data_IF_807007318247
#
_entry.id   IF_807007318247
#
_cell.length_a   1.000
_cell.length_b   1.000
_cell.length_c   1.000
_cell.angle_alpha   90.00
_cell.angle_beta   90.00
_cell.angle_gamma   90.00
#
_symmetry.space_group_name_H-M   'P 1'
#
loop_
_entity.id
_entity.type
_entity.pdbx_description
1 polymer ?
#
# COMPACT_ATOMS: atom_id res chain seq x y z
N UNK A 1 -9.86 10.23 -25.13
CA UNK A 1 -8.69 11.19 -24.94
C UNK A 1 -9.69 12.36 -24.12
N UNK A 2 -10.77 12.56 -23.45
CA UNK A 2 -11.52 13.25 -22.38
C UNK A 2 -11.03 13.21 -21.18
N UNK A 3 -10.79 12.20 -20.26
CA UNK A 3 -11.11 11.48 -19.00
C UNK A 3 -9.60 11.59 -18.68
N UNK A 4 -8.42 11.24 -19.26
CA UNK A 4 -7.07 11.62 -19.10
C UNK A 4 -6.49 12.80 -19.04
N UNK A 5 -7.18 14.05 -20.12
CA UNK A 5 -6.96 14.94 -20.05
C UNK A 5 -7.77 15.98 -18.57
N UNK A 6 -8.70 15.45 -18.06
CA UNK A 6 -9.81 16.12 -17.18
C UNK A 6 -8.35 15.43 -15.71
N UNK A 7 -8.25 15.12 -15.48
CA UNK A 7 -7.58 14.14 -14.53
C UNK A 7 -6.21 14.55 -14.22
N UNK A 8 -5.63 14.75 -15.82
CA UNK A 8 -4.22 15.68 -15.48
C UNK A 8 -4.69 16.81 -15.12
N UNK A 9 -5.55 17.82 -16.01
CA UNK A 9 -6.18 19.05 -15.29
C UNK A 9 -6.09 19.22 -14.06
N UNK A 10 -6.71 18.61 -13.37
CA UNK A 10 -7.31 18.28 -12.15
C UNK A 10 -6.44 18.15 -11.33
N UNK A 11 -5.42 17.31 -11.42
CA UNK A 11 -4.16 17.22 -10.52
C UNK A 11 -3.05 17.92 -10.78
N UNK A 12 -3.15 18.83 -12.18
CA UNK A 12 -2.63 20.18 -12.38
C UNK A 12 -2.77 21.46 -11.20
N UNK A 13 -3.94 21.46 -11.09
CA UNK A 13 -5.56 22.32 -10.24
C UNK A 13 -5.02 22.05 -8.83
N UNK A 14 -4.99 20.76 -8.13
CA UNK A 14 -4.83 20.60 -6.81
C UNK A 14 -3.48 20.78 -6.87
N UNK A 15 -2.26 20.15 -7.16
CA UNK A 15 -0.85 20.96 -6.95
C UNK A 15 -0.07 22.24 -7.35
N UNK A 16 -1.20 23.17 -7.77
CA UNK A 16 -1.12 24.87 -7.74
C UNK A 16 -1.73 25.21 -6.09
N UNK A 17 -2.71 24.34 -5.92
CA UNK A 17 -2.94 25.21 -4.80
C UNK A 17 -2.60 24.19 -3.45
N UNK A 18 -1.58 23.30 -3.63
CA UNK A 18 -0.97 22.78 -2.77
C UNK A 18 0.29 23.57 -2.39
N UNK A 19 1.26 23.81 -3.47
CA UNK A 19 2.30 24.67 -3.71
C UNK A 19 2.51 25.86 -3.54
N UNK A 20 0.75 27.01 -3.17
CA UNK A 20 0.11 28.08 -2.61
C UNK A 20 -0.17 27.89 -1.07
N UNK A 21 -0.18 26.86 -0.80
CA UNK A 21 -0.67 26.73 0.52
C UNK A 21 0.87 26.16 1.27
N UNK A 22 1.56 25.52 0.52
CA UNK A 22 2.79 25.04 1.48
C UNK A 22 3.87 26.64 1.36
N UNK A 23 3.41 27.44 0.85
CA UNK A 23 4.28 28.80 1.62
C UNK A 23 5.51 28.71 0.32
N UNK A 24 5.31 28.71 -1.02
CA UNK A 24 6.25 29.06 -2.55
C UNK A 24 7.61 28.46 -2.08
N UNK A 25 7.60 27.21 -1.32
CA UNK A 25 9.49 26.76 -1.22
C UNK A 25 8.76 26.07 -3.22
N UNK A 26 10.04 26.16 -3.92
CA UNK A 26 9.77 25.54 -5.29
C UNK A 26 10.04 23.63 -4.94
N UNK A 27 9.26 22.90 -4.79
CA UNK A 27 9.57 21.38 -5.10
C UNK A 27 10.19 21.48 -5.93
N UNK A 28 11.08 21.02 -6.07
CA UNK A 28 12.99 21.09 -6.61
C UNK A 28 12.22 19.69 -7.66
N UNK A 29 12.10 20.17 -8.92
CA UNK A 29 12.51 19.04 -9.69
C UNK A 29 13.43 18.38 -10.20
N UNK A 30 14.17 18.67 -9.84
CA UNK A 30 15.28 17.81 -10.06
C UNK A 30 15.77 16.75 -8.76
N UNK A 31 15.97 15.30 -9.13
CA UNK A 31 16.38 14.72 -8.01
C UNK A 31 18.10 14.79 -7.49
N UNK A 32 18.10 15.15 -6.59
CA UNK A 32 18.95 15.53 -5.88
C UNK A 32 19.93 14.49 -6.36
N UNK A 33 21.36 15.32 -6.54
CA UNK A 33 22.77 14.13 -8.07
C UNK A 33 23.47 14.81 -6.32
N UNK A 34 23.87 13.76 -5.69
CA UNK A 34 24.92 13.88 -4.37
C UNK A 34 24.09 13.58 -3.30
N UNK A 35 25.17 13.15 -2.13
CA UNK A 35 24.73 13.36 -0.80
C UNK A 35 23.69 13.71 -0.43
N UNK A 36 22.37 13.55 0.32
CA UNK A 36 20.86 13.13 0.59
C UNK A 36 21.35 15.22 0.78
N UNK A 37 20.38 15.56 -0.18
CA UNK A 37 19.67 17.14 0.62
C UNK A 37 18.84 16.79 1.53
N UNK A 38 19.48 17.57 2.94
CA UNK A 38 18.65 17.84 3.97
C UNK A 38 17.33 17.86 3.54
N UNK A 39 15.92 17.32 4.09
CA UNK A 39 14.65 17.21 3.52
C UNK A 39 14.83 18.42 3.59
N UNK A 40 13.68 19.33 3.06
CA UNK A 40 13.35 20.77 3.44
C UNK A 40 12.62 20.84 4.60
N UNK A 41 12.94 21.64 5.81
CA UNK A 41 12.22 20.82 7.30
C UNK A 41 10.55 21.48 7.27
N UNK A 42 9.90 22.47 5.95
CA UNK A 42 9.12 22.63 5.75
C UNK A 42 7.61 21.61 4.81
N UNK A 43 9.15 20.13 4.21
CA UNK A 43 8.16 19.38 3.99
C UNK A 43 8.46 18.22 4.64
N UNK A 44 8.07 18.11 5.83
CA UNK A 44 8.85 16.90 6.68
C UNK A 44 8.52 15.82 6.42
N UNK A 45 6.95 15.29 5.43
CA UNK A 45 6.56 14.12 4.99
C UNK A 45 6.97 13.92 3.72
N UNK A 46 7.62 15.07 3.00
CA UNK A 46 7.61 14.69 1.45
C UNK A 46 9.76 14.16 1.45
N UNK A 47 9.77 13.83 2.51
CA UNK A 47 11.64 13.52 2.45
C UNK A 47 11.41 12.19 1.63
N UNK A 48 12.48 12.41 0.11
CA UNK A 48 12.91 11.95 -0.70
C UNK A 48 13.37 10.48 -0.35
N UNK A 49 13.11 9.23 -0.78
CA UNK A 49 14.13 8.37 -0.89
C UNK A 49 14.94 8.30 -1.82
N UNK A 50 16.40 9.21 -1.45
CA UNK A 50 17.45 9.37 -2.41
C UNK A 50 18.48 8.06 -3.41
N UNK A 51 17.53 6.82 -3.16
CA UNK A 51 18.27 5.84 -3.67
C UNK A 51 19.66 5.40 -2.87
N UNK A 52 20.06 3.67 -2.91
CA UNK A 52 21.06 3.12 -2.41
C UNK A 52 22.43 3.70 -2.84
N UNK A 53 22.55 4.24 -4.46
CA UNK A 53 23.65 4.72 -5.45
C UNK A 53 24.68 5.97 -4.48
N UNK A 54 23.67 6.78 -3.99
CA UNK A 54 24.06 8.35 -2.96
C UNK A 54 24.31 7.88 -2.01
N UNK A 55 24.55 6.55 -1.27
CA UNK A 55 25.04 6.31 -0.24
C UNK A 55 26.31 5.91 0.19
N UNK A 56 27.28 5.86 -1.07
CA UNK A 56 28.49 5.47 -0.87
C UNK A 56 28.39 3.84 -0.40
N UNK A 57 30.15 3.35 0.16
CA UNK A 57 30.48 2.16 0.39
C UNK A 57 29.31 1.81 1.41
N UNK A 58 27.98 1.78 1.44
CA UNK A 58 27.30 1.19 2.40
C UNK A 58 26.11 0.05 1.58
N UNK A 59 26.28 0.22 0.11
CA UNK A 59 26.06 -0.55 -0.63
C UNK A 59 26.51 -1.77 -0.69
N UNK A 60 27.41 -1.87 -0.63
CA UNK A 60 28.34 -3.45 -0.38
C UNK A 60 27.69 -4.26 1.00
N UNK A 61 27.49 -3.67 1.98
CA UNK A 61 26.87 -3.99 3.41
C UNK A 61 25.70 -4.40 3.51
N UNK A 62 24.60 -3.79 2.41
CA UNK A 62 23.25 -3.87 2.37
C UNK A 62 22.96 -5.12 1.35
N UNK A 63 24.11 -5.30 0.33
CA UNK A 63 23.77 -6.67 -0.59
C UNK A 63 24.99 -8.10 -0.09
N UNK A 64 25.27 -7.59 1.19
CA UNK A 64 26.23 -8.89 1.83
C UNK A 64 25.19 -10.02 2.27
N UNK A 65 24.30 -9.86 2.52
CA UNK A 65 23.22 -11.25 2.86
C UNK A 65 22.67 -12.16 1.60
N UNK A 66 22.91 -11.31 -0.03
CA UNK A 66 22.60 -11.88 -1.15
C UNK A 66 24.06 -12.83 -1.08
N UNK A 67 25.27 -12.67 -0.55
CA UNK A 67 26.58 -12.92 -0.97
C UNK A 67 26.30 -14.11 -0.62
N UNK A 68 25.84 -13.98 0.82
CA UNK A 68 26.22 -15.04 1.91
C UNK A 68 25.19 -16.16 1.88
N UNK A 69 24.17 -15.97 1.21
CA UNK A 69 22.96 -16.64 0.80
C UNK A 69 23.55 -17.38 -0.40
N UNK A 70 22.58 -19.03 -0.90
CA UNK A 70 22.43 -19.65 -2.03
C UNK A 70 21.04 -19.20 -2.60
N UNK A 71 21.72 -17.87 -2.98
CA UNK A 71 20.17 -17.53 -4.04
C UNK A 71 19.91 -18.10 -5.59
N UNK A 72 19.40 -18.91 -5.70
CA UNK A 72 19.68 -19.57 -7.24
C UNK A 72 19.36 -18.25 -8.73
N UNK A 73 19.54 -17.98 -9.37
CA UNK A 73 19.87 -16.44 -10.46
C UNK A 73 21.53 -15.99 -9.93
N UNK A 74 21.96 -16.12 -8.48
CA UNK A 74 22.63 -14.71 -8.30
C UNK A 74 24.51 -16.25 -7.40
N UNK A 75 24.73 -16.99 -8.37
CA UNK A 75 25.60 -18.00 -7.88
C UNK A 75 27.01 -17.40 -7.99
N UNK A 76 27.10 -16.29 -8.96
CA UNK A 76 28.62 -15.50 -9.33
C UNK A 76 28.49 -14.23 -8.36
N UNK A 77 27.20 -13.68 -7.40
CA UNK A 77 27.72 -12.83 -6.69
C UNK A 77 28.74 -12.89 -5.37
N UNK A 78 29.19 -14.15 -5.00
CA UNK A 78 30.05 -13.83 -3.41
C UNK A 78 31.76 -13.75 -4.29
N UNK A 79 31.89 -14.07 -5.84
CA UNK A 79 33.04 -14.14 -6.57
C UNK A 79 33.01 -12.28 -7.15
N UNK A 80 32.59 -11.93 -7.02
CA UNK A 80 32.49 -10.16 -7.89
C UNK A 80 33.22 -9.43 -6.83
N UNK A 81 33.80 -8.28 -6.92
CA UNK A 81 34.08 -7.23 -6.18
C UNK A 81 32.27 -6.65 -5.94
N UNK A 82 32.41 -5.31 -5.19
CA UNK A 82 31.05 -5.06 -5.00
C UNK A 82 30.21 -4.18 -5.72
N UNK A 83 30.56 -3.27 -6.35
CA UNK A 83 30.62 -2.99 -7.71
C UNK A 83 30.22 -3.35 -8.61
N UNK A 84 30.70 -4.60 -9.24
CA UNK A 84 30.27 -5.71 -10.21
C UNK A 84 29.44 -6.47 -9.77
N UNK A 85 29.06 -6.87 -8.30
CA UNK A 85 28.09 -7.22 -7.60
C UNK A 85 26.74 -6.70 -7.40
N UNK A 86 26.26 -5.81 -7.55
CA UNK A 86 25.29 -4.35 -7.12
C UNK A 86 24.89 -4.43 -8.88
N UNK A 87 25.54 -3.80 -9.87
CA UNK A 87 25.45 -4.35 -11.21
C UNK A 87 25.03 -5.28 -11.97
N UNK A 88 25.29 -6.59 -11.56
CA UNK A 88 24.44 -7.62 -11.69
C UNK A 88 23.21 -7.81 -11.18
N UNK A 89 22.99 -7.02 -10.00
CA UNK A 89 21.58 -7.31 -9.36
C UNK A 89 21.13 -6.08 -10.10
N UNK A 90 21.26 -4.90 -10.48
CA UNK A 90 20.65 -4.00 -10.61
C UNK A 90 20.42 -4.47 -12.50
N UNK A 91 21.24 -4.75 -13.24
CA UNK A 91 21.29 -5.31 -14.87
C UNK A 91 19.38 -6.71 -14.61
N UNK A 92 19.73 -7.72 -13.75
CA UNK A 92 18.98 -8.67 -13.48
C UNK A 92 17.41 -8.03 -12.78
N UNK A 93 17.47 -7.38 -12.20
CA UNK A 93 16.23 -6.68 -11.37
C UNK A 93 15.30 -5.56 -12.95
N UNK A 94 16.37 -4.73 -13.20
CA UNK A 94 15.81 -4.18 -14.18
C UNK A 94 15.52 -4.50 -15.54
N UNK A 95 15.70 -6.04 -16.33
CA UNK A 95 15.53 -6.99 -16.83
C UNK A 95 13.93 -7.52 -16.62
N UNK A 96 14.14 -7.46 -15.09
CA UNK A 96 12.34 -7.98 -14.91
C UNK A 96 11.51 -7.20 -15.28
N UNK A 97 12.07 -5.99 -14.24
CA UNK A 97 10.62 -4.92 -14.48
C UNK A 97 10.70 -4.35 -15.75
N UNK A 98 11.00 -4.53 -16.71
CA UNK A 98 11.27 -4.27 -18.06
C UNK A 98 10.44 -5.64 -18.59
N UNK A 99 10.69 -6.54 -18.45
CA UNK A 99 9.97 -7.41 -18.84
C UNK A 99 8.15 -7.54 -18.66
N UNK A 100 8.39 -7.53 -17.59
CA UNK A 100 6.78 -7.29 -16.66
C UNK A 100 6.25 -6.14 -17.66
N UNK A 101 6.65 -4.68 -17.57
CA UNK A 101 6.12 -3.68 -18.65
C UNK A 101 6.08 -3.83 -19.77
N UNK A 102 6.79 -4.65 -20.89
CA UNK A 102 6.64 -5.18 -22.08
C UNK A 102 5.46 -6.10 -22.35
N UNK A 103 5.07 -6.77 -21.67
CA UNK A 103 4.49 -8.03 -21.41
C UNK A 103 2.95 -7.35 -21.07
N UNK A 104 2.65 -6.49 -20.47
CA UNK A 104 1.41 -5.64 -20.42
C UNK A 104 0.50 -5.27 -21.90
N UNK A 105 -0.67 -5.23 -21.83
CA UNK A 105 -1.24 -4.38 -23.27
C UNK A 105 -1.20 -3.01 -22.45
N UNK A 106 -0.96 -1.87 -23.24
CA UNK A 106 -1.38 -0.20 -23.59
C UNK A 106 -2.51 -0.13 -22.48
N UNK A 107 -3.77 0.00 -22.85
CA UNK A 107 -4.72 0.04 -22.39
C UNK A 107 -4.59 -0.23 -20.85
N UNK A 108 -3.87 -1.44 -20.66
CA UNK A 108 -3.98 -1.99 -18.84
C UNK A 108 -2.90 -1.06 -18.24
N UNK A 109 -1.83 -0.90 -18.98
CA UNK A 109 -0.64 0.19 -18.27
C UNK A 109 -1.19 1.31 -18.22
N UNK A 110 -2.15 1.80 -19.15
CA UNK A 110 -2.64 3.68 -18.91
C UNK A 110 -3.43 3.46 -17.65
N UNK A 111 -4.57 2.34 -17.66
CA UNK A 111 -4.87 1.81 -16.27
C UNK A 111 -4.81 1.70 -15.11
N UNK A 112 -3.69 0.60 -15.02
CA UNK A 112 -2.82 1.30 -13.65
C UNK A 112 -1.74 2.08 -13.05
N UNK A 113 -1.68 2.95 -13.84
CA UNK A 113 -0.98 4.21 -13.81
C UNK A 113 -2.03 4.88 -12.80
N UNK A 114 -3.30 5.06 -12.97
CA UNK A 114 -4.09 5.77 -12.18
C UNK A 114 -4.12 5.39 -10.65
N UNK A 115 -4.20 3.92 -9.68
CA UNK A 115 -3.53 3.48 -8.87
C UNK A 115 -3.44 4.81 -7.52
N UNK A 116 -3.15 5.49 -7.91
CA UNK A 116 -1.97 6.59 -6.41
C UNK A 116 -2.98 7.85 -6.89
N UNK A 117 -3.14 8.07 -8.53
CA UNK A 117 -4.59 9.11 -8.65
C UNK A 117 -5.81 8.82 -7.89
N UNK A 118 -6.06 7.74 -8.04
CA UNK A 118 -7.20 7.09 -7.25
C UNK A 118 -7.36 7.36 -5.98
N UNK A 119 -6.62 7.11 -5.44
CA UNK A 119 -6.06 6.82 -3.70
C UNK A 119 -5.88 8.29 -3.23
N UNK A 120 -5.70 9.38 -4.06
CA UNK A 120 -5.87 10.91 -3.62
C UNK A 120 -6.89 11.31 -3.93
N UNK A 121 -7.56 11.29 -4.92
CA UNK A 121 -8.93 11.35 -4.92
C UNK A 121 -9.99 10.43 -3.76
N UNK A 122 -9.89 9.38 -3.50
CA UNK A 122 -10.56 8.68 -2.56
C UNK A 122 -10.23 9.05 -1.31
N UNK A 123 -8.59 9.56 -0.60
CA UNK A 123 -8.25 10.44 0.28
C UNK A 123 -9.84 11.62 0.27
N UNK A 124 -9.70 12.17 -0.93
CA UNK A 124 -10.32 13.40 -0.70
C UNK A 124 -12.09 13.07 -0.52
N UNK A 125 -12.60 12.10 -1.15
CA UNK A 125 -13.61 11.82 -0.94
C UNK A 125 -14.00 11.34 0.71
N UNK A 126 -13.39 10.89 1.13
CA UNK A 126 -13.66 10.84 2.99
C UNK A 126 -12.98 11.83 3.43
N UNK A 127 -12.14 12.84 2.91
CA UNK A 127 -12.02 13.79 3.81
C UNK A 127 -13.41 14.55 4.11
N UNK A 128 -14.50 14.80 2.74
CA UNK A 128 -15.36 15.75 2.50
C UNK A 128 -16.38 15.04 3.47
N UNK A 129 -16.68 13.61 3.18
CA UNK A 129 -17.47 12.95 3.93
C UNK A 129 -17.51 13.12 5.43
N UNK A 130 -16.07 12.73 5.95
CA UNK A 130 -15.99 12.96 7.30
C UNK A 130 -15.86 14.21 8.20
N UNK A 131 -15.85 15.42 7.15
CA UNK A 131 -15.12 17.16 7.37
C UNK A 131 -13.79 16.41 8.36
N UNK A 132 -12.95 16.03 7.70
CA UNK A 132 -11.85 15.69 7.85
C UNK A 132 -10.63 16.56 7.11
N UNK A 133 -9.65 16.78 7.33
CA UNK A 133 -8.37 16.80 6.43
C UNK A 133 -8.00 16.26 5.70
N UNK A 134 -7.76 16.34 4.15
CA UNK A 134 -7.01 15.11 3.45
C UNK A 134 -5.98 14.74 3.35
N UNK A 135 -4.98 15.37 3.86
CA UNK A 135 -3.62 15.02 4.21
C UNK A 135 -3.90 13.94 5.72
N UNK A 136 -4.50 13.95 6.28
CA UNK A 136 -4.94 13.43 7.76
C UNK A 136 -5.30 11.96 7.38
N UNK A 137 -6.19 12.05 5.70
CA UNK A 137 -7.00 10.93 5.82
C UNK A 137 -5.96 10.12 5.37
N UNK A 138 -5.10 10.83 3.93
CA UNK A 138 -3.65 9.50 3.32
C UNK A 138 -2.74 9.01 4.26
N UNK A 139 -2.69 10.19 5.42
CA UNK A 139 -1.67 9.95 6.35
C UNK A 139 -2.64 8.39 7.58
N UNK A 140 -4.28 8.40 7.51
CA UNK A 140 -4.50 7.20 7.97
C UNK A 140 -4.38 5.90 7.46
N UNK A 141 -4.78 6.08 5.87
CA UNK A 141 -4.40 5.46 4.71
C UNK A 141 -2.85 4.63 4.69
N UNK A 142 -1.99 5.21 4.84
CA UNK A 142 -0.41 4.75 5.00
C UNK A 142 -0.40 4.23 6.04
N UNK A 143 -0.68 4.93 7.17
CA UNK A 143 -0.47 4.01 8.79
C UNK A 143 -1.08 2.53 8.87
N UNK A 144 -2.52 2.03 7.81
CA UNK A 144 -2.64 1.17 8.24
C UNK A 144 -2.37 0.38 7.39
N UNK A 145 -1.82 0.73 6.08
CA UNK A 145 -0.95 -0.48 5.07
C UNK A 145 0.03 -1.82 5.60
N UNK A 146 0.44 -2.11 6.22
CA UNK A 146 1.08 -2.76 6.19
C UNK A 146 0.20 -4.34 6.75
N UNK A 147 1.08 -4.93 5.99
CA UNK A 147 0.56 -6.65 6.05
C UNK A 147 -1.25 -6.54 5.15
N UNK A 148 -1.38 -5.06 4.55
CA UNK A 148 -3.11 -5.26 3.94
C UNK A 148 -2.83 -5.26 2.75
N UNK A 149 -3.99 -5.77 1.81
CA UNK A 149 -3.83 -5.28 0.37
C UNK A 149 -4.98 -4.06 0.28
N UNK A 150 -4.71 -3.40 -0.62
CA UNK A 150 -5.25 -2.15 -1.08
C UNK A 150 -6.57 -1.73 -0.32
N UNK A 151 -7.71 -2.79 -0.71
CA UNK A 151 -8.93 -2.81 -0.78
C UNK A 151 -9.45 -2.48 1.01
N UNK A 152 -8.57 -3.70 1.74
CA UNK A 152 -8.90 -3.98 2.99
C UNK A 152 -7.86 -2.58 4.22
N UNK A 153 -6.99 -2.22 3.37
CA UNK A 153 -6.40 -1.13 3.71
C UNK A 153 -7.65 0.45 3.83
N UNK A 154 -8.05 0.84 2.33
CA UNK A 154 -8.89 1.75 2.43
C UNK A 154 -10.11 1.45 3.34
N UNK A 155 -10.81 0.17 3.35
CA UNK A 155 -11.62 -0.24 4.35
C UNK A 155 -11.34 0.18 5.85
N UNK A 156 -10.19 -0.27 6.21
CA UNK A 156 -9.70 0.30 7.57
C UNK A 156 -9.48 1.48 8.00
N UNK A 157 -9.12 2.56 7.18
CA UNK A 157 -9.19 3.95 7.24
C UNK A 157 -10.62 4.86 6.96
N UNK A 158 -11.22 3.71 6.21
CA UNK A 158 -13.03 4.39 6.76
C UNK A 158 -13.45 4.44 7.93
N UNK A 159 -13.23 2.93 8.72
CA UNK A 159 -13.24 2.34 10.06
C UNK A 159 -12.86 3.13 11.02
N UNK A 160 -11.99 3.91 10.50
CA UNK A 160 -11.01 4.68 12.10
C UNK A 160 -11.85 5.83 11.88
N UNK A 161 -11.94 6.48 10.65
CA UNK A 161 -12.86 8.20 10.38
C UNK A 161 -14.30 7.81 11.02
N UNK A 162 -15.49 6.61 10.63
CA UNK A 162 -16.18 6.61 11.27
C UNK A 162 -16.89 6.09 12.25
N UNK A 163 -15.74 5.52 13.49
CA UNK A 163 -15.47 5.61 14.60
C UNK A 163 -15.49 6.48 15.58
N UNK A 164 -14.59 7.31 14.85
CA UNK A 164 -13.40 8.60 15.33
C UNK A 164 -14.21 10.16 15.26
N UNK A 165 -15.08 10.07 14.31
CA UNK A 165 -16.16 11.15 13.98
C UNK A 165 -17.41 10.99 13.98
N UNK A 166 -17.95 9.84 13.15
CA UNK A 166 -19.57 9.88 13.50
C UNK A 166 -19.63 9.11 14.53
N UNK A 167 -18.96 8.19 15.50
CA UNK A 167 -19.67 7.37 16.52
C UNK A 167 -18.80 7.88 17.81
N UNK A 168 -18.04 9.27 18.02
CA UNK A 168 -17.58 9.81 18.92
C UNK A 168 -18.27 9.46 20.16
N UNK A 169 -19.48 10.20 20.02
CA UNK A 169 -20.69 9.45 21.36
C UNK A 169 -21.39 8.42 21.51
N UNK A 170 -20.67 7.14 20.64
CA UNK A 170 -21.45 5.85 21.42
C UNK A 170 -21.48 5.54 22.49
N UNK A 171 -22.47 4.91 23.15
CA UNK A 171 -22.25 4.47 24.73
C UNK A 171 -21.18 3.29 24.54
N UNK A 172 -20.48 3.29 25.22
CA UNK A 172 -19.39 1.31 25.53
C UNK A 172 -20.53 0.73 25.80
N UNK A 173 -21.02 -0.33 24.57
CA UNK A 173 -21.68 -1.64 25.08
C UNK A 173 -21.12 -2.71 25.33
N UNK A 174 -22.07 -3.66 25.69
CA UNK A 174 -22.00 -5.10 25.96
C UNK A 174 -21.17 -6.37 25.18
N UNK A 175 -21.14 -5.82 23.75
CA UNK A 175 -20.55 -6.48 22.37
C UNK A 175 -19.06 -5.98 22.93
N UNK A 176 -18.98 -4.89 22.92
CA UNK A 176 -17.71 -4.30 23.23
C UNK A 176 -16.92 -4.99 24.56
N UNK A 177 -17.66 -5.29 25.60
CA UNK A 177 -17.07 -6.13 26.87
C UNK A 177 -16.28 -6.96 26.07
N UNK A 178 -17.53 -7.87 25.09
CA UNK A 178 -17.12 -9.14 24.55
C UNK A 178 -15.92 -9.51 23.89
N UNK A 179 -15.57 -8.04 22.99
CA UNK A 179 -14.49 -8.32 21.77
C UNK A 179 -13.11 -8.98 22.74
N UNK A 180 -12.85 -8.86 23.63
CA UNK A 180 -11.66 -8.92 24.54
C UNK A 180 -11.37 -10.70 24.74
N UNK A 181 -12.65 -11.70 24.73
CA UNK A 181 -12.90 -12.37 24.60
C UNK A 181 -12.23 -13.29 23.58
N UNK A 182 -12.70 -12.41 22.11
CA UNK A 182 -12.63 -12.60 21.04
C UNK A 182 -11.19 -12.55 20.48
N UNK A 183 -10.57 -11.55 21.05
CA UNK A 183 -9.42 -11.08 20.28
C UNK A 183 -8.43 -11.21 21.77
N UNK A 184 -7.73 -11.94 22.27
CA UNK A 184 -7.07 -12.08 23.36
C UNK A 184 -5.94 -10.64 23.44
N UNK A 185 -5.49 -9.95 21.97
CA UNK A 185 -4.44 -9.28 21.90
C UNK A 185 -5.24 -8.02 23.26
N UNK A 186 -5.80 -7.66 23.43
CA UNK A 186 -7.12 -6.73 23.97
C UNK A 186 -6.21 -6.43 25.72
N UNK A 187 -5.70 -7.40 25.82
CA UNK A 187 -5.75 -8.18 27.29
C UNK A 187 -4.72 -8.98 27.36
N UNK A 188 -3.66 -8.78 26.58
CA UNK A 188 -2.56 -9.03 26.66
C UNK A 188 -1.48 -7.89 28.05
N UNK A 189 -0.54 -8.20 28.46
CA UNK A 189 -0.33 -7.96 29.91
C UNK A 189 0.29 -5.80 29.45
N UNK A 190 0.92 -5.99 28.28
CA UNK A 190 0.99 -4.43 27.64
C UNK A 190 -0.36 -3.68 27.64
N UNK A 191 -0.99 -3.92 26.79
CA UNK A 191 -2.42 -3.46 26.33
C UNK A 191 -3.81 -3.42 27.49
N UNK A 192 -3.83 -4.33 28.70
CA UNK A 192 -4.32 -4.74 29.60
C UNK A 192 -4.83 -3.48 30.42
N UNK A 193 -4.10 -2.39 30.68
CA UNK A 193 -4.15 -1.39 31.37
C UNK A 193 -5.03 -0.37 30.41
N UNK A 194 -4.49 -0.06 29.48
CA UNK A 194 -5.24 0.45 28.38
C UNK A 194 -6.82 0.22 28.32
N UNK A 195 -7.11 -0.82 28.10
CA UNK A 195 -8.57 -2.07 27.92
C UNK A 195 -9.28 -1.53 29.56
N UNK A 196 -8.63 -1.48 30.71
CA UNK A 196 -9.33 -1.20 31.84
C UNK A 196 -9.83 0.28 31.63
N UNK A 197 -8.70 1.10 31.11
CA UNK A 197 -9.34 2.65 31.64
C UNK A 197 -9.98 2.96 30.04
N UNK A 198 -10.66 2.31 29.01
CA UNK A 198 -11.73 2.56 28.02
C UNK A 198 -12.81 2.25 28.60
N UNK A 199 -12.71 0.81 29.34
CA UNK A 199 -13.96 0.41 29.67
C UNK A 199 -15.54 1.08 30.18
N UNK A 200 -16.12 1.44 29.62
CA UNK A 200 -17.61 2.45 30.09
C UNK A 200 -17.23 3.80 29.36
N UNK A 201 -16.45 4.02 28.21
CA UNK A 201 -16.33 5.60 27.97
C UNK A 201 -16.67 5.79 26.42
N UNK A 202 -17.23 6.80 26.06
CA UNK A 202 -17.68 6.77 25.10
C UNK A 202 -16.00 7.42 24.33
N UNK A 203 -15.71 7.76 23.09
CA UNK A 203 -14.62 7.71 22.35
C UNK A 203 -14.18 9.37 22.52
N UNK A 204 -15.02 10.20 22.78
CA UNK A 204 -14.75 11.88 23.15
C UNK A 204 -14.69 11.88 24.69
N UNK A 205 -14.31 11.09 25.28
CA UNK A 205 -14.03 11.17 26.65
C UNK A 205 -12.72 10.31 27.18
N UNK A 206 -11.88 10.22 25.80
CA UNK A 206 -10.70 9.46 25.98
C UNK A 206 -9.72 10.49 25.67
N UNK A 207 -8.37 10.37 26.71
CA UNK A 207 -7.68 11.24 26.38
C UNK A 207 -6.23 11.22 25.66
N UNK A 208 -6.08 9.76 25.88
CA UNK A 208 -4.56 9.67 24.78
C UNK A 208 -4.75 8.68 24.06
N UNK A 209 -3.34 8.74 22.82
CA UNK A 209 -3.95 7.96 21.39
C UNK A 209 -4.19 6.22 21.76
N UNK A 210 -3.33 6.04 22.67
CA UNK A 210 -3.62 4.30 23.09
C UNK A 210 -5.04 4.03 23.35
N UNK A 211 -5.92 4.56 24.40
CA UNK A 211 -6.98 4.76 24.78
C UNK A 211 -8.10 4.55 23.28
N UNK A 212 -7.87 5.69 22.34
CA UNK A 212 -8.64 6.30 21.11
C UNK A 212 -8.54 4.96 20.13
N UNK A 213 -7.12 5.00 19.93
CA UNK A 213 -6.54 3.13 19.16
C UNK A 213 -7.73 1.93 19.52
N UNK A 214 -7.34 1.84 21.01
CA UNK A 214 -8.15 0.61 21.46
C UNK A 214 -9.60 0.93 21.18
N UNK A 215 -10.53 1.85 21.40
CA UNK A 215 -11.51 2.16 21.91
C UNK A 215 -11.77 1.70 20.20
N UNK A 216 -11.58 2.55 19.03
CA UNK A 216 -11.97 2.06 17.90
C UNK A 216 -11.96 0.90 17.25
N UNK A 217 -10.70 0.28 17.73
CA UNK A 217 -10.61 -1.29 17.23
C UNK A 217 -12.00 -2.18 17.58
N UNK A 218 -12.31 -1.96 19.63
CA UNK A 218 -13.35 -2.90 19.96
C UNK A 218 -14.56 -2.25 19.51
N UNK A 219 -14.93 -0.97 18.98
CA UNK A 219 -16.05 -0.66 18.59
C UNK A 219 -16.20 -1.21 16.98
N UNK A 220 -15.29 -1.10 16.51
CA UNK A 220 -15.46 -1.64 15.11
C UNK A 220 -15.30 -3.20 15.30
N UNK A 221 -14.95 -4.13 15.87
CA UNK A 221 -14.67 -5.16 15.99
C UNK A 221 -16.01 -5.94 16.41
N UNK A 222 -16.77 -5.53 17.31
CA UNK A 222 -18.16 -5.26 18.38
C UNK A 222 -19.48 -5.04 16.96
N UNK A 223 -19.39 -3.82 16.13
CA UNK A 223 -20.62 -3.62 15.39
C UNK A 223 -20.38 -3.36 13.92
N UNK A 224 -19.42 -3.47 13.54
CA UNK A 224 -19.17 -3.58 12.05
C UNK A 224 -19.08 -4.83 11.51
N UNK A 225 -20.15 -5.02 10.25
CA UNK A 225 -19.56 -6.00 9.51
C UNK A 225 -18.00 -6.32 8.48
N UNK A 226 -17.04 -7.37 9.07
CA UNK A 226 -16.01 -7.54 7.96
C UNK A 226 -15.76 -7.57 6.84
N UNK A 227 -16.92 -7.60 6.34
CA UNK A 227 -16.88 -7.52 4.90
C UNK A 227 -16.64 -6.35 4.47
N UNK A 228 -15.83 -5.76 2.94
CA UNK A 228 -15.23 -4.78 2.55
C UNK A 228 -15.30 -5.25 1.05
N UNK A 229 -15.32 -3.85 -0.12
CA UNK A 229 -15.47 -3.58 -0.92
C UNK A 229 -14.11 -3.47 -1.83
N UNK A 230 -14.50 -3.47 -3.14
CA UNK A 230 -13.53 -3.25 -4.11
C UNK A 230 -13.07 -1.64 -4.56
N UNK A 231 -12.13 -1.50 -4.68
CA UNK A 231 -11.82 -0.04 -5.14
C UNK A 231 -11.02 -0.06 -6.71
N UNK A 232 -11.36 1.14 -7.56
CA UNK A 232 -10.65 0.81 -8.86
C UNK A 232 -9.80 2.09 -9.36
N UNK A 233 -9.10 1.42 -9.73
CA UNK A 233 -7.75 2.54 -9.91
C UNK A 233 -8.24 4.08 -10.16
N UNK A 234 -9.18 4.27 -10.59
CA UNK A 234 -9.79 5.28 -10.31
C UNK A 234 -10.61 6.55 -8.84
N UNK A 235 -10.62 5.16 -8.42
CA UNK A 235 -10.63 5.50 -6.86
C UNK A 235 -12.22 5.63 -6.70
N UNK A 236 -13.20 4.72 -7.56
CA UNK A 236 -14.40 4.50 -6.93
C UNK A 236 -14.83 2.79 -6.36
N UNK A 237 -15.83 3.31 -5.44
CA UNK A 237 -16.44 1.76 -5.20
C UNK A 237 -16.58 0.99 -5.97
N UNK A 238 -16.29 -0.62 -5.75
CA UNK A 238 -16.42 -1.51 -6.72
C UNK A 238 -17.16 -2.85 -6.21
N UNK A 239 -17.56 -3.95 -5.93
CA UNK A 239 -18.37 -5.10 -5.50
C UNK A 239 -17.11 -5.39 -4.26
N UNK A 240 -18.62 -6.29 -3.51
CA UNK A 240 -17.63 -6.78 -2.39
C UNK A 240 -16.58 -7.45 -2.61
N UNK A 241 -15.59 -7.64 -2.17
CA UNK A 241 -14.47 -8.77 -2.36
C UNK A 241 -14.69 -10.29 -2.09
N UNK A 242 -15.13 -11.27 -2.82
CA UNK A 242 -15.17 -12.40 -2.19
C UNK A 242 -14.11 -13.19 -2.30
N UNK A 243 -14.36 -14.71 -1.58
CA UNK A 243 -13.27 -15.82 -1.42
C UNK A 243 -13.20 -16.27 -2.89
N UNK A 244 -12.30 -17.76 -3.13
CA UNK A 244 -12.65 -18.25 -4.37
C UNK A 244 -14.31 -19.20 -4.18
N UNK A 245 -14.73 -19.58 -2.89
CA UNK A 245 -15.89 -19.99 -2.54
C UNK A 245 -17.45 -19.40 -2.84
N UNK A 246 -17.20 -18.07 -3.30
CA UNK A 246 -17.98 -17.09 -3.39
C UNK A 246 -18.70 -16.29 -2.02
N UNK A 247 -17.88 -16.63 -0.63
CA UNK A 247 -18.37 -16.06 0.13
C UNK A 247 -17.79 -14.69 0.37
N UNK A 248 -18.44 -13.69 1.20
CA UNK A 248 -17.34 -12.53 1.08
C UNK A 248 -16.50 -12.46 1.80
N UNK A 249 -15.15 -12.07 1.46
CA UNK A 249 -13.69 -11.65 1.90
C UNK A 249 -14.11 -10.64 3.33
N UNK A 250 -13.57 -11.21 4.40
CA UNK A 250 -13.20 -10.90 5.48
C UNK A 250 -11.81 -9.66 5.86
N UNK A 251 -11.88 -8.41 6.53
CA UNK A 251 -10.61 -7.51 6.72
C UNK A 251 -10.60 -7.72 8.28
N UNK A 252 -9.52 -7.80 8.76
CA UNK A 252 -9.31 -7.70 10.15
C UNK A 252 -8.22 -6.69 10.45
N UNK A 253 -7.67 -5.97 11.82
CA UNK A 253 -7.46 -5.04 12.24
C UNK A 253 -5.56 -5.78 12.29
N UNK A 254 -4.63 -4.57 12.11
CA UNK A 254 -3.15 -4.85 12.31
C UNK A 254 -3.17 -4.99 13.91
N UNK A 255 -1.61 -4.51 14.26
CA UNK A 255 -1.36 -3.91 15.35
C UNK A 255 -2.25 -2.53 15.60
N UNK A 256 -1.58 -2.65 17.09
CA UNK A 256 -2.53 -0.83 17.66
C UNK A 256 -1.37 -0.62 17.32
N UNK A 257 -0.42 -0.49 17.11
CA UNK A 257 0.25 0.62 16.81
C UNK A 257 0.08 1.29 15.55
N UNK A 258 -0.24 0.15 14.67
CA UNK A 258 -0.81 1.12 12.72
C UNK A 258 -2.07 1.89 13.44
N UNK A 259 -2.65 1.24 14.12
CA UNK A 259 -4.11 2.19 14.60
C UNK A 259 -3.96 3.40 15.26
N UNK A 260 -2.59 3.43 16.77
CA UNK A 260 -2.00 5.03 17.07
C UNK A 260 -1.38 5.67 15.85
N UNK A 261 -1.18 5.16 14.63
CA UNK A 261 -0.48 5.82 14.05
C UNK A 261 -1.91 6.29 13.11
N UNK A 262 -2.46 5.84 12.95
CA UNK A 262 -3.63 6.12 12.00
C UNK A 262 -4.01 7.52 12.81
N UNK A 263 -4.82 7.28 14.55
CA UNK A 263 -5.28 7.76 15.25
C UNK A 263 -4.71 9.30 15.09
N UNK A 264 -3.25 9.45 15.15
CA UNK A 264 -2.01 10.68 15.19
C UNK A 264 -2.19 11.48 14.35
N UNK A 265 -2.16 10.49 12.75
CA UNK A 265 -3.10 11.51 11.55
C UNK A 265 -3.89 12.35 11.48
N UNK A 266 -5.10 11.33 12.18
CA UNK A 266 -6.68 12.07 12.33
C UNK A 266 -6.32 13.30 13.26
N UNK A 267 -5.48 13.25 14.47
CA UNK A 267 -5.75 14.61 14.82
C UNK A 267 -4.67 15.33 14.80
N UNK A 268 -3.98 15.08 13.79
CA UNK A 268 -3.03 16.47 13.41
C UNK A 268 -3.77 17.22 12.83
N UNK A 269 -5.03 17.48 12.35
CA UNK A 269 -6.06 18.24 11.41
C UNK A 269 -5.27 18.94 10.20
N UNK A 270 -4.34 17.67 9.43
CA UNK A 270 -3.30 17.74 8.14
C UNK A 270 -2.44 18.57 8.43
N UNK A 271 -1.36 18.62 9.89
CA UNK A 271 -0.72 18.99 10.41
C UNK A 271 0.33 18.07 9.76
N UNK A 272 1.88 18.06 8.64
CA UNK A 272 2.33 17.70 8.11
C UNK A 272 3.62 17.21 8.60
N UNK A 273 3.77 17.93 9.41
CA UNK A 273 4.84 17.64 10.41
C UNK A 273 4.53 16.54 11.82
N UNK A 274 3.34 16.76 12.06
CA UNK A 274 2.54 15.66 13.23
C UNK A 274 2.48 14.31 12.10
N UNK A 275 2.03 14.33 10.95
CA UNK A 275 1.69 13.15 9.84
C UNK A 275 3.24 12.80 9.87
N UNK A 276 4.05 13.18 9.06
CA UNK A 276 5.79 12.75 8.84
C UNK A 276 6.66 12.16 10.26
N UNK A 277 5.96 12.89 11.48
CA UNK A 277 6.11 11.92 12.85
C UNK A 277 5.85 11.09 12.87
N UNK A 278 4.33 10.56 13.07
CA UNK A 278 3.59 9.66 12.99
C UNK A 278 4.04 8.37 12.17
N UNK A 279 4.52 8.63 10.98
CA UNK A 279 5.15 7.69 10.06
C UNK A 279 6.16 7.45 10.00
N UNK A 280 7.03 8.29 10.70
CA UNK A 280 8.29 7.72 11.36
C UNK A 280 9.63 7.20 9.89
N UNK A 281 10.39 6.66 10.33
CA UNK A 281 11.67 6.44 9.22
C UNK A 281 11.25 5.21 8.66
N UNK A 282 10.02 4.54 8.63
CA UNK A 282 10.10 3.66 7.37
C UNK A 282 9.31 3.54 5.77
N UNK A 283 10.42 3.58 5.42
CA UNK A 283 10.49 3.82 3.96
C UNK A 283 8.95 3.69 3.18
N UNK A 284 8.40 2.45 3.46
CA UNK A 284 7.04 2.06 2.83
C UNK A 284 6.19 2.85 2.93
N UNK A 285 5.71 3.22 4.62
CA UNK A 285 4.86 3.69 4.92
C UNK A 285 4.77 5.41 4.47
N UNK A 286 6.02 6.12 4.53
CA UNK A 286 5.79 7.20 4.19
C UNK A 286 6.23 8.16 2.60
N UNK A 287 6.75 7.04 1.59
CA UNK A 287 6.78 6.54 0.41
C UNK A 287 5.27 6.42 -0.13
N UNK A 288 4.62 5.36 0.74
CA UNK A 288 3.22 5.52 0.28
C UNK A 288 1.90 6.54 0.32
N UNK A 289 2.40 7.38 1.71
CA UNK A 289 1.86 8.40 2.18
C UNK A 289 2.15 9.85 1.13
N UNK A 290 3.16 9.94 0.60
CA UNK A 290 3.72 10.68 -0.20
C UNK A 290 3.44 10.17 -1.65
N UNK A 291 3.21 9.12 -2.21
CA UNK A 291 2.50 9.05 -3.56
C UNK A 291 1.18 9.07 -3.24
N UNK A 292 0.20 8.97 -2.61
CA UNK A 292 -1.21 9.08 -2.08
C UNK A 292 -1.25 11.10 -2.17
N UNK A 293 -0.56 11.65 -1.33
CA UNK A 293 -0.91 13.03 -0.89
C UNK A 293 -0.35 14.05 -1.89
N UNK A 294 0.79 13.57 -3.06
CA UNK A 294 0.81 14.08 -4.15
C UNK A 294 1.31 13.38 -5.63
N UNK A 295 0.32 12.66 -5.93
CA UNK A 295 0.64 11.78 -6.78
C UNK A 295 0.93 12.09 -8.18
N UNK A 296 1.14 13.26 -8.44
CA UNK A 296 1.83 14.20 -9.38
C UNK A 296 3.19 14.62 -9.38
N UNK A 297 3.43 14.50 -7.99
CA UNK A 297 5.42 14.75 -8.04
C UNK A 297 5.76 14.13 -8.56
N UNK A 298 7.12 14.80 -9.19
CA UNK A 298 8.23 14.15 -9.76
C UNK A 298 9.44 13.63 -8.73
N UNK A 299 9.24 13.72 -7.37
CA UNK A 299 10.15 13.55 -6.20
C UNK A 299 10.83 11.90 -6.58
N UNK A 300 9.84 11.02 -6.97
CA UNK A 300 10.80 9.80 -7.45
C UNK A 300 10.20 8.86 -6.28
N UNK A 301 9.38 9.18 -5.01
CA UNK A 301 9.05 8.31 -4.34
C UNK A 301 8.12 7.00 -4.81
N UNK A 302 8.87 5.81 -4.24
CA UNK A 302 8.10 4.50 -4.53
C UNK A 302 8.13 3.68 -3.62
N UNK A 303 6.53 3.14 -3.37
CA UNK A 303 6.16 2.18 -2.30
C UNK A 303 6.63 0.78 -2.38
N UNK A 304 8.12 0.64 -2.22
CA UNK A 304 8.50 -1.27 -2.54
C UNK A 304 7.87 -1.82 -1.11
N UNK A 305 6.92 -2.24 -1.51
CA UNK A 305 6.05 -3.70 -1.09
C UNK A 305 6.90 -5.12 -1.38
N UNK A 306 5.92 -6.10 -0.36
CA UNK A 306 6.07 -7.49 -0.84
C UNK A 306 6.36 -7.68 -2.59
N UNK A 307 5.19 -7.14 -3.36
CA UNK A 307 5.36 -7.25 -4.58
C UNK A 307 6.34 -7.19 -5.25
N UNK A 308 6.66 -5.31 -5.09
CA UNK A 308 7.48 -4.81 -5.62
C UNK A 308 9.08 -5.30 -5.95
N UNK A 309 9.41 -6.05 -4.23
CA UNK A 309 10.17 -6.46 -4.47
C UNK A 309 10.45 -8.05 -5.10
N UNK A 310 9.30 -9.01 -5.35
CA UNK A 310 9.01 -10.18 -5.46
C UNK A 310 9.03 -10.06 -7.34
N UNK A 311 8.80 -8.69 -8.11
CA UNK A 311 8.72 -8.22 -9.34
C UNK A 311 10.11 -8.35 -9.78
N UNK A 312 10.45 -7.64 -8.81
CA UNK A 312 12.08 -7.21 -8.85
C UNK A 312 13.25 -8.57 -9.00
N UNK A 313 12.58 -9.31 -8.03
CA UNK A 313 13.27 -10.79 -7.88
C UNK A 313 12.80 -11.87 -8.81
N UNK A 314 11.52 -11.85 -9.40
CA UNK A 314 10.34 -12.40 -10.31
C UNK A 314 10.04 -13.48 -9.72
N UNK A 315 10.01 -13.96 -8.42
CA UNK A 315 9.95 -15.22 -7.39
C UNK A 315 8.87 -14.67 -6.67
N UNK A 316 7.88 -15.52 -6.47
CA UNK A 316 7.21 -15.80 -5.29
C UNK A 316 6.94 -15.62 -3.98
N UNK A 317 7.55 -14.17 -3.63
CA UNK A 317 7.91 -13.88 -2.56
C UNK A 317 6.10 -13.80 -1.32
N UNK A 318 6.86 -13.93 0.01
CA UNK A 318 5.51 -13.86 0.85
C UNK A 318 6.51 -12.76 2.19
N UNK A 319 5.56 -12.30 2.87
CA UNK A 319 6.33 -11.47 3.70
C UNK A 319 7.56 -11.79 4.67
N UNK A 320 7.40 -13.06 4.78
CA UNK A 320 8.91 -14.04 5.53
C UNK A 320 10.03 -14.20 4.88
N UNK A 321 9.57 -14.14 3.58
CA UNK A 321 10.63 -14.37 2.81
C UNK A 321 11.91 -13.98 3.10
N UNK A 322 12.90 -14.06 3.34
CA UNK A 322 14.34 -13.67 3.54
C UNK A 322 14.67 -12.21 2.25
N UNK A 323 14.49 -12.70 1.27
CA UNK A 323 14.81 -11.27 -0.10
C UNK A 323 13.36 -10.05 0.59
N UNK A 324 12.39 -10.71 0.68
CA UNK A 324 11.25 -9.85 1.41
C UNK A 324 11.48 -8.52 2.57
N UNK A 325 12.35 -9.77 3.49
CA UNK A 325 12.47 -9.21 5.05
C UNK A 325 13.71 -8.30 5.29
N UNK A 326 14.68 -8.67 4.23
CA UNK A 326 16.26 -7.67 4.14
C UNK A 326 15.92 -6.68 3.05
N UNK A 327 14.89 -6.84 1.80
CA UNK A 327 14.31 -5.52 0.65
C UNK A 327 13.45 -4.17 1.87
N UNK A 328 12.78 -5.21 2.77
CA UNK A 328 12.27 -3.92 3.76
C UNK A 328 12.83 -3.51 4.85
N UNK A 329 14.29 -3.97 4.93
CA UNK A 329 14.88 -3.31 5.82
C UNK A 329 14.39 -4.06 7.42
N UNK A 330 13.39 -5.08 7.55
CA UNK A 330 12.36 -5.07 8.70
C UNK A 330 13.62 -6.09 10.28
N UNK A 331 14.87 -6.31 9.97
CA UNK A 331 15.61 -6.70 10.95
C UNK A 331 16.51 -5.67 11.25
N UNK A 332 16.12 -4.29 11.81
CA UNK A 332 17.12 -3.27 12.62
C UNK A 332 16.65 -1.56 11.74
N UNK A 333 15.07 -2.00 11.01
CA UNK A 333 14.80 -0.54 10.73
C UNK A 333 15.52 0.10 9.42
N UNK A 334 14.42 0.21 8.24
CA UNK A 334 14.91 1.01 7.32
C UNK A 334 14.79 2.54 7.30
N UNK A 335 15.77 3.63 7.35
CA UNK A 335 15.43 4.89 7.59
C UNK A 335 15.84 5.42 6.26
N UNK A 336 14.45 6.21 5.97
CA UNK A 336 14.68 7.19 5.12
C UNK A 336 15.73 7.79 5.27
N UNK A 337 16.10 8.42 6.19
CA UNK A 337 16.89 9.33 6.81
C UNK A 337 18.21 9.02 6.74
N UNK A 338 18.35 7.70 7.55
CA UNK A 338 19.68 6.82 7.63
C UNK A 338 20.33 6.15 5.95
N UNK A 339 19.04 5.50 5.64
CA UNK A 339 18.82 5.27 4.26
C UNK A 339 19.62 3.53 4.03
N UNK A 340 19.93 3.06 5.53
CA UNK A 340 21.15 2.37 5.35
C UNK A 340 20.98 0.93 5.51
N UNK A 341 19.71 0.26 5.85
CA UNK A 341 19.62 -1.01 6.11
C UNK A 341 18.99 -1.58 5.19
N UNK A 342 19.23 -2.97 4.39
CA UNK A 342 18.01 -3.63 3.40
C UNK A 342 18.52 -3.14 2.17
N UNK A 343 18.14 -3.65 1.07
CA UNK A 343 18.01 -3.13 -0.24
C UNK A 343 16.98 -2.58 -0.60
N UNK A 344 16.20 -1.76 -0.21
CA UNK A 344 14.78 -0.93 -0.80
C UNK A 344 15.37 -0.25 -1.28
N UNK A 345 16.27 1.28 -1.34
CA UNK A 345 16.78 2.12 -2.19
C UNK A 345 17.31 1.56 -3.59
N UNK A 346 17.92 0.37 -3.11
CA UNK A 346 18.53 0.13 -4.53
C UNK A 346 17.82 -0.17 -5.70
N UNK A 347 16.36 -1.08 -4.98
CA UNK A 347 15.06 -1.63 -5.82
C UNK A 347 14.61 -0.19 -6.24
N UNK A 348 14.28 0.38 -5.09
CA UNK A 348 13.15 1.69 -5.59
C UNK A 348 13.80 2.27 -6.60
N UNK A 349 15.59 2.44 -7.23
CA UNK A 349 16.54 3.20 -8.25
C UNK A 349 16.19 2.17 -9.22
N UNK A 350 15.82 0.91 -9.45
CA UNK A 350 15.80 0.29 -10.84
C UNK A 350 13.92 0.48 -11.08
N UNK A 351 13.76 0.89 -10.52
CA UNK A 351 11.92 1.07 -10.49
C UNK A 351 12.00 2.52 -11.23
N UNK A 352 13.04 3.88 -10.77
CA UNK A 352 12.97 4.99 -11.21
C UNK A 352 13.49 4.84 -12.50
N UNK A 353 14.63 3.86 -13.06
CA UNK A 353 15.70 3.44 -14.02
C UNK A 353 14.99 3.50 -15.40
N UNK A 354 13.93 1.99 -15.07
CA UNK A 354 12.60 1.73 -15.55
C UNK A 354 11.57 3.25 -16.11
N UNK A 355 11.19 3.45 -14.68
CA UNK A 355 10.16 5.19 -15.33
C UNK A 355 11.22 5.78 -16.21
N UNK A 356 12.14 5.84 -16.15
CA UNK A 356 12.56 6.81 -16.97
C UNK A 356 13.05 6.54 -18.76
N UNK A 357 13.36 5.33 -18.89
CA UNK A 357 13.23 4.84 -19.80
C UNK A 357 11.30 4.59 -20.50
N UNK A 358 10.53 4.41 -19.90
CA UNK A 358 9.28 4.91 -20.48
C UNK A 358 8.46 6.28 -20.17
N UNK A 359 9.12 7.19 -19.47
CA UNK A 359 8.93 8.59 -19.68
C UNK A 359 7.80 8.78 -18.77
N UNK A 360 7.48 8.01 -17.48
CA UNK A 360 6.51 7.97 -16.70
C UNK A 360 7.00 8.25 -15.30
N UNK A 361 5.87 8.56 -14.56
CA UNK A 361 6.76 8.75 -12.99
C UNK A 361 6.91 7.45 -12.37
N UNK A 362 8.00 7.26 -11.61
CA UNK A 362 8.22 5.97 -10.67
C UNK A 362 7.16 5.52 -10.15
N UNK A 363 6.60 5.86 -9.24
CA UNK A 363 5.33 5.65 -8.55
C UNK A 363 4.37 4.92 -9.77
N UNK A 364 4.45 5.57 -11.00
CA UNK A 364 3.65 5.17 -12.59
C UNK A 364 3.85 3.47 -12.50
N UNK A 365 5.24 3.39 -12.66
CA UNK A 365 5.92 1.64 -13.22
C UNK A 365 5.69 1.11 -11.93
N UNK A 366 5.68 1.70 -10.82
CA UNK A 366 5.29 0.68 -9.56
C UNK A 366 4.08 -0.04 -9.79
N UNK A 367 3.10 1.20 -9.64
CA UNK A 367 1.62 0.51 -9.44
C UNK A 367 1.30 -0.50 -10.80
N UNK A 368 1.81 -0.04 -12.38
CA UNK A 368 2.07 -1.22 -13.20
C UNK A 368 2.32 -2.13 -12.62
N UNK A 369 3.83 -2.12 -12.29
CA UNK A 369 4.52 -3.45 -12.30
C UNK A 369 3.42 -4.41 -11.22
N UNK A 370 3.24 -4.05 -9.62
CA UNK A 370 2.33 -4.22 -8.67
C UNK A 370 1.03 -4.80 -9.20
N UNK A 371 0.42 -4.10 -10.10
CA UNK A 371 -0.84 -4.93 -10.60
C UNK A 371 -0.65 -6.01 -11.25
N UNK A 372 0.30 -6.18 -12.12
CA UNK A 372 0.64 -7.40 -12.90
C UNK A 372 1.07 -8.86 -11.87
N UNK A 373 2.27 -8.35 -10.78
CA UNK A 373 2.95 -9.43 -10.19
C UNK A 373 1.75 -9.77 -9.16
N UNK A 374 0.99 -8.89 -8.73
CA UNK A 374 -0.23 -9.76 -7.91
C UNK A 374 -1.17 -10.67 -8.69
N UNK A 375 -1.35 -10.45 -10.05
CA UNK A 375 -1.96 -11.60 -11.01
C UNK A 375 -0.76 -12.65 -10.80
N UNK A 376 0.41 -12.67 -11.50
CA UNK A 376 1.32 -13.48 -11.42
C UNK A 376 1.83 -14.84 -10.21
N UNK A 377 1.60 -14.00 -9.44
CA UNK A 377 2.03 -14.53 -7.66
C UNK A 377 0.93 -14.65 -7.02
N UNK A 378 0.21 -14.86 -7.01
CA UNK A 378 -1.45 -15.09 -6.22
C UNK A 378 -1.12 -16.18 -5.85
N UNK A 379 -0.87 -17.49 -6.07
CA UNK A 379 -0.14 -18.54 -5.29
C UNK A 379 1.05 -18.59 -5.24
N UNK A 380 1.73 -18.55 -3.97
CA UNK A 380 3.14 -18.71 -3.29
C UNK A 380 3.38 -20.47 -2.61
N UNK A 381 2.81 -21.24 -2.85
CA UNK A 381 3.03 -22.37 -2.31
C UNK A 381 4.56 -22.97 -2.81
N UNK A 382 4.91 -24.11 -2.38
CA UNK A 382 6.13 -24.54 -2.43
C UNK A 382 6.81 -25.02 -3.38
N UNK A 383 5.71 -25.29 -4.44
CA UNK A 383 6.00 -26.26 -5.52
C UNK A 383 6.25 -25.00 -7.05
N UNK A 384 5.49 -24.24 -6.55
CA UNK A 384 5.87 -22.83 -7.32
C UNK A 384 7.01 -22.41 -6.98
N UNK A 385 7.69 -21.81 -5.69
CA UNK A 385 8.56 -21.38 -5.18
C UNK A 385 9.59 -22.44 -5.78
N UNK A 386 9.54 -23.79 -5.65
CA UNK A 386 10.72 -24.37 -5.99
C UNK A 386 10.99 -24.63 -7.87
N UNK A 387 9.78 -24.54 -8.75
CA UNK A 387 10.14 -24.30 -10.14
C UNK A 387 10.51 -23.17 -10.09
N UNK A 388 10.46 -22.10 -9.57
CA UNK A 388 10.88 -20.84 -9.92
C UNK A 388 12.18 -21.18 -9.38
N UNK A 389 12.62 -21.38 -8.67
CA UNK A 389 14.53 -21.84 -7.96
C UNK A 389 14.77 -22.61 -9.05
N UNK A 390 14.81 -23.43 -9.39
CA UNK A 390 15.01 -24.35 -10.55
C UNK A 390 15.33 -23.53 -11.74
N UNK A 391 14.68 -22.64 -12.33
CA UNK A 391 14.19 -22.06 -13.64
C UNK A 391 15.43 -20.86 -13.62
N UNK A 392 15.48 -20.70 -12.38
CA UNK A 392 16.91 -19.44 -12.08
C UNK A 392 18.03 -20.12 -12.21
N UNK A 393 18.15 -21.02 -11.58
CA UNK A 393 19.36 -21.89 -11.51
C UNK A 393 19.75 -22.56 -12.91
N UNK A 394 19.01 -22.81 -13.46
CA UNK A 394 19.27 -22.91 -15.11
C UNK A 394 19.67 -22.01 -16.16
N UNK A 395 19.01 -20.59 -15.65
CA UNK A 395 20.07 -19.26 -15.91
C UNK A 395 21.17 -19.13 -15.42
N UNK A 396 21.76 -19.20 -14.24
CA UNK A 396 22.76 -19.32 -13.54
C UNK A 396 24.11 -20.48 -14.36
N UNK A 397 23.31 -21.41 -14.60
CA UNK A 397 24.22 -22.63 -15.44
C UNK A 397 24.66 -22.48 -16.91
N UNK A 398 23.44 -21.24 -17.34
CA UNK A 398 23.88 -20.84 -18.83
C UNK A 398 22.87 -21.71 -19.69
N UNK A 399 22.19 -22.50 -19.12
CA UNK A 399 21.23 -23.29 -19.30
C UNK A 399 19.98 -22.00 -20.49
N UNK A 400 19.80 -21.36 -19.86
CA UNK A 400 18.61 -20.29 -20.16
C UNK A 400 19.09 -19.40 -20.13
N UNK A 401 18.70 -18.26 -21.20
CA UNK A 401 18.53 -17.20 -20.87
C UNK A 401 17.77 -16.32 -20.19
N UNK A 402 17.81 -14.97 -19.55
CA UNK A 402 17.07 -14.65 -18.00
C UNK A 402 15.36 -14.28 -19.29
N UNK A 403 15.31 -13.96 -20.08
CA UNK A 403 14.56 -13.77 -21.06
C UNK A 403 13.67 -15.15 -21.18
N UNK A 404 14.26 -16.22 -21.50
CA UNK A 404 13.46 -17.77 -21.79
C UNK A 404 13.44 -17.88 -20.38
N UNK A 405 14.14 -17.67 -19.45
CA UNK A 405 13.78 -18.58 -17.64
C UNK A 405 12.22 -17.10 -17.51
N UNK A 406 11.96 -16.13 -17.78
CA UNK A 406 11.07 -15.18 -17.40
C UNK A 406 10.03 -15.91 -18.07
N UNK A 407 9.83 -16.62 -19.00
CA UNK A 407 8.56 -17.05 -19.54
C UNK A 407 8.11 -17.97 -18.94
N UNK A 408 9.29 -18.60 -18.77
CA UNK A 408 9.28 -20.18 -18.30
C UNK A 408 8.46 -19.73 -16.60
N UNK A 409 8.77 -18.89 -16.19
CA UNK A 409 7.76 -18.49 -14.72
C UNK A 409 7.20 -18.07 -14.94
N UNK A 410 6.53 -17.40 -15.80
CA UNK A 410 4.67 -16.71 -16.33
C UNK A 410 4.21 -17.92 -16.59
N UNK A 411 4.60 -19.39 -16.92
CA UNK A 411 4.27 -20.33 -17.73
C UNK A 411 4.14 -20.98 -16.63
N UNK A 412 4.94 -21.33 -15.56
CA UNK A 412 4.79 -22.13 -14.32
C UNK A 412 3.57 -21.33 -12.78
N UNK A 413 3.49 -20.07 -13.14
CA UNK A 413 2.62 -19.46 -12.89
C UNK A 413 1.47 -19.67 -12.43
N UNK A 414 0.80 -20.28 -13.83
CA UNK A 414 -0.13 -20.14 -14.85
C UNK A 414 -0.52 -19.54 -15.70
N UNK A 415 0.16 -18.66 -15.73
CA UNK A 415 0.25 -17.48 -16.88
C UNK A 415 -0.64 -16.48 -16.33
N UNK A 416 -0.62 -15.61 -17.72
CA UNK A 416 -1.35 -13.74 -17.01
C UNK A 416 -3.04 -14.48 -16.50
N UNK A 417 -3.10 -14.89 -15.76
CA UNK A 417 -4.93 -14.97 -15.53
C UNK A 417 -5.02 -13.59 -15.88
N UNK A 418 -6.18 -13.02 -17.06
CA UNK A 418 -6.41 -11.62 -17.30
C UNK A 418 -6.98 -11.33 -16.13
N UNK A 419 -6.23 -9.88 -16.13
CA UNK A 419 -5.83 -8.99 -14.48
C UNK A 419 -7.54 -9.11 -13.63
N UNK A 420 -7.31 -9.97 -12.95
CA UNK A 420 -8.79 -10.48 -12.19
C UNK A 420 -9.10 -8.44 -10.95
N UNK A 421 -8.32 -8.02 -10.87
CA UNK A 421 -8.60 -7.02 -9.85
C UNK A 421 -8.84 -5.50 -10.83
N UNK A 422 -8.38 -5.02 -12.46
CA UNK A 422 -8.89 -4.05 -13.36
C UNK A 422 -10.13 -4.38 -13.35
N UNK A 423 -10.29 -6.06 -13.83
CA UNK A 423 -12.12 -6.42 -13.83
C UNK A 423 -13.06 -6.53 -12.91
N UNK A 424 -12.21 -6.90 -11.88
CA UNK A 424 -12.99 -7.27 -10.25
C UNK A 424 -13.39 -5.92 -9.96
N UNK A 425 -12.60 -5.04 -10.23
CA UNK A 425 -12.55 -3.94 -10.02
C UNK A 425 -13.70 -2.72 -10.84
N UNK A 426 -14.99 -3.17 -11.21
CA UNK A 426 -15.64 -2.47 -12.17
C UNK A 426 -16.90 -1.30 -11.09
N UNK A 427 -16.95 -0.41 -11.35
CA UNK A 427 -17.82 0.43 -10.82
C UNK A 427 -19.21 -0.17 -10.78
N UNK A 428 -19.84 -0.16 -9.57
CA UNK A 428 -21.01 0.03 -9.17
C UNK A 428 -21.95 0.28 -9.88
N UNK A 429 -22.54 0.19 -11.02
CA UNK A 429 -23.24 1.10 -11.84
C UNK A 429 -24.61 1.50 -11.02
N UNK A 430 -24.87 2.68 -10.62
CA UNK A 430 -26.16 3.20 -10.07
C UNK A 430 -26.03 3.68 -8.76
N UNK A 431 -25.03 3.55 -8.06
CA UNK A 431 -24.81 3.61 -7.04
C UNK A 431 -24.26 5.17 -6.65
N UNK A 432 -24.96 6.06 -5.91
CA UNK A 432 -24.77 7.33 -5.88
C UNK A 432 -23.58 7.51 -4.40
N UNK A 433 -22.09 7.91 -5.04
CA UNK A 433 -20.86 7.41 -3.66
C UNK A 433 -21.09 7.85 -2.69
N UNK A 434 -21.96 8.80 -2.86
CA UNK A 434 -22.46 9.78 -1.37
C UNK A 434 -22.61 9.09 -0.27
N UNK A 435 -23.27 7.91 -0.04
CA UNK A 435 -23.81 7.20 0.82
C UNK A 435 -23.18 5.96 0.82
N UNK A 436 -22.09 5.42 -0.15
CA UNK A 436 -21.75 3.88 -0.45
C UNK A 436 -20.74 3.91 1.01
N UNK A 437 -20.51 2.97 1.85
CA UNK A 437 -18.89 2.62 2.45
C UNK A 437 -18.23 1.41 2.27
N UNK A 438 -17.18 1.78 1.91
CA UNK A 438 -15.99 0.81 1.71
C UNK A 438 -16.66 -0.15 2.68
N UNK A 439 -17.14 -0.27 4.05
CA UNK A 439 -17.81 -2.07 4.58
C UNK A 439 -18.78 -1.32 4.46
N UNK A 440 -19.42 -2.55 3.14
CA UNK A 440 -20.91 -2.87 3.08
C UNK A 440 -21.57 -3.03 4.66
N UNK A 441 -23.32 -2.22 5.22
CA UNK A 441 -23.88 -2.77 6.17
C UNK A 441 -23.47 -2.12 7.37
N UNK A 442 -22.84 -1.53 7.52
CA UNK A 442 -22.84 -0.28 8.63
C UNK A 442 -23.99 1.33 8.09
N UNK A 443 -25.47 0.75 8.89
CA UNK A 443 -26.20 1.61 8.77
C UNK A 443 -25.54 2.75 9.76
N UNK A 444 -25.73 4.17 9.46
CA UNK A 444 -25.32 5.06 10.28
C UNK A 444 -25.93 4.80 11.84
N UNK A 445 -25.42 4.57 13.14
CA UNK A 445 -25.94 4.68 14.32
C UNK A 445 -27.24 5.76 14.47
N UNK A 446 -27.96 5.65 13.49
CA UNK A 446 -29.06 6.41 14.16
C UNK A 446 -30.34 6.70 13.35
N UNK A 447 -30.48 5.31 12.53
CA UNK A 447 -31.51 5.21 11.36
C UNK A 447 -31.91 3.88 11.58
N UNK A 448 -32.01 3.11 12.43
CA UNK A 448 -32.86 1.69 13.21
C UNK A 448 -33.89 1.99 13.29
N UNK A 449 -34.59 2.32 12.36
CA UNK A 449 -36.29 2.65 12.57
C UNK A 449 -36.57 1.49 11.41
N UNK A 450 -36.91 0.64 11.36
CA UNK A 450 -37.95 -0.30 10.48
C UNK A 450 -38.42 0.05 9.62
N UNK A 451 -37.70 -0.47 8.34
CA UNK A 451 -37.62 -0.52 6.72
C UNK A 451 -37.53 -1.77 6.44
N UNK A 452 -38.39 -3.06 6.37
CA UNK A 452 -38.52 -3.85 5.63
C UNK A 452 -37.68 -3.60 4.30
N UNK A 453 -37.34 -4.52 3.66
CA UNK A 453 -36.92 -4.77 2.95
C UNK A 453 -37.92 -5.86 1.70
N UNK A 454 -38.61 -4.90 1.04
CA UNK A 454 -38.95 -5.68 0.01
C UNK A 454 -38.47 -6.58 -0.73
N UNK A 455 -38.24 -8.33 -0.68
CA UNK A 455 -37.79 -8.83 -1.69
C UNK A 455 -38.72 -8.87 -3.16
N UNK A 456 -38.35 -7.99 -4.19
CA UNK A 456 -38.91 -8.43 -5.89
C UNK A 456 -38.94 -9.65 -5.51
N UNK A 457 -39.90 -10.15 -6.15
CA UNK A 457 -39.91 -11.04 -7.01
C UNK A 457 -39.52 -11.56 -8.22
N UNK A 458 -38.52 -12.40 -8.17
CA UNK A 458 -38.39 -13.00 -10.19
C UNK A 458 -39.64 -13.55 -10.25
N UNK A 459 -40.03 -13.03 -11.25
CA UNK A 459 -40.36 -13.96 -12.36
C UNK A 459 -41.29 -13.41 -13.65
N UNK A 460 -40.40 -12.98 -14.88
CA UNK A 460 -41.45 -12.02 -15.77
C UNK A 460 -40.19 -12.34 -17.26
N UNK A 461 -40.17 -13.60 -17.98
CA UNK A 461 -40.30 -13.53 -19.71
C UNK A 461 -40.83 -13.80 -20.03
N UNK A 462 -41.22 -12.76 -21.46
CA UNK A 462 -42.58 -13.02 -22.02
C UNK A 462 -42.10 -13.85 -22.96
N UNK A 463 -43.62 -14.61 -23.63
CA UNK A 463 -43.31 -15.25 -25.18
C UNK A 463 -42.79 -15.02 -26.17
#
# INVERSE_FOLDING_TARGET
>A
MGVLDEAVKLGKAGYGVLSDAIGGGRISTRQPSGPRAEADSSLGTLQIDTGAMERGGTLGKNIEFLRKGEYPGLSSLSKLPDDEAVDLINNMQQTNLKWIMEKLPEGFRDRAKLWYVGANRFSDELSKKYGSDRASVSGILASLSPQKDWFQNASLAERVLDAAINNRNFPWSSEMDNVAKKYPTFIEPKNLPTWKKIKGKKYSELETIDEKAMWIRAYDEAHNPKTYRALTPEGDLGEIVLKADGTPKGVGWGNFGEIKKAVRSLESNGDLNIISDAMGEKHKVRSFFNNIEVPFSDFGDITIDTHAIAAGWMKPLGGSDELTYQGLGLKGGSSVITGARGNYGQIADNYRAIAGEYGILPRETQSVIWERVRGLFGNKNADLKKKVDDIWSAIDKGDLTQEQGLNLIEEASGGYADAGWINEARPVRGINTGGSTMYSGALPAGLATGGALALLPEDGRPQ
#
